data_IF_092665589960
#
_entry.id   IF_092665589960
#
_cell.length_a   1.000
_cell.length_b   1.000
_cell.length_c   1.000
_cell.angle_alpha   90.00
_cell.angle_beta   90.00
_cell.angle_gamma   90.00
#
_symmetry.space_group_name_H-M   'P 1'
#
loop_
_entity.id
_entity.type
_entity.pdbx_description
1 polymer ?
#
# COMPACT_ATOMS: atom_id res chain seq x y z
N UNK A 1 27.58 35.82 39.77
CA UNK A 1 26.07 36.01 38.70
C UNK A 1 26.68 36.21 37.14
N UNK A 2 27.79 37.19 36.41
CA UNK A 2 28.20 37.07 35.43
C UNK A 2 28.83 36.04 34.26
N UNK A 3 29.68 35.01 35.25
CA UNK A 3 30.19 33.97 34.71
C UNK A 3 29.48 32.86 34.70
N UNK A 4 27.63 32.71 35.59
CA UNK A 4 26.77 31.71 35.87
C UNK A 4 26.18 32.11 34.29
N UNK A 5 25.62 32.91 34.11
CA UNK A 5 24.91 33.88 33.02
C UNK A 5 25.95 33.63 31.86
N UNK A 6 26.88 33.90 31.44
CA UNK A 6 27.46 33.51 30.30
C UNK A 6 27.42 31.88 30.29
N UNK A 7 27.78 31.11 31.13
CA UNK A 7 28.05 30.05 30.82
C UNK A 7 26.14 29.38 30.65
N UNK A 8 25.30 29.58 31.25
CA UNK A 8 24.09 28.95 30.89
C UNK A 8 23.63 30.07 29.16
N UNK A 9 24.51 31.13 28.76
CA UNK A 9 24.18 31.67 27.38
C UNK A 9 24.99 31.02 26.35
N UNK A 10 25.89 30.78 26.66
CA UNK A 10 26.72 29.58 25.69
C UNK A 10 26.22 27.82 25.69
N UNK A 11 25.63 26.94 26.83
CA UNK A 11 25.07 26.03 26.89
C UNK A 11 23.42 25.92 25.81
N UNK A 12 22.71 27.28 26.01
CA UNK A 12 21.30 27.39 25.40
C UNK A 12 22.02 28.04 23.83
N UNK A 13 23.19 28.43 23.46
CA UNK A 13 23.20 28.14 21.97
C UNK A 13 24.05 27.50 21.64
N UNK A 14 24.55 26.50 22.21
CA UNK A 14 25.13 24.77 21.88
C UNK A 14 23.31 24.21 21.23
N UNK A 15 22.85 24.19 22.75
CA UNK A 15 21.65 23.68 22.39
C UNK A 15 20.91 24.16 21.02
N UNK A 16 20.12 25.18 21.01
CA UNK A 16 19.98 25.74 20.08
C UNK A 16 20.95 25.34 18.79
N UNK A 17 21.70 25.57 18.43
CA UNK A 17 22.71 25.02 17.26
C UNK A 17 22.75 23.27 17.22
N UNK A 18 22.90 22.41 18.16
CA UNK A 18 22.47 20.96 17.90
C UNK A 18 21.02 20.95 17.78
N UNK A 19 19.87 21.45 17.71
CA UNK A 19 18.32 21.04 17.31
C UNK A 19 18.54 21.80 16.40
N UNK A 20 19.15 22.47 15.36
CA UNK A 20 18.72 22.95 14.07
C UNK A 20 19.52 21.93 13.96
N UNK A 21 21.36 21.42 13.83
CA UNK A 21 21.28 20.86 12.67
C UNK A 21 20.72 19.29 12.92
N UNK A 22 19.92 18.89 14.09
CA UNK A 22 19.11 17.39 14.24
C UNK A 22 17.66 17.75 13.29
N UNK A 23 17.41 18.93 13.35
CA UNK A 23 16.48 19.31 12.31
C UNK A 23 16.64 19.42 11.23
N UNK A 24 17.44 19.41 10.69
CA UNK A 24 18.30 19.53 9.32
C UNK A 24 18.35 18.16 8.82
N UNK A 25 19.45 17.26 9.49
CA UNK A 25 19.16 16.11 9.43
C UNK A 25 18.13 15.47 9.05
N UNK A 26 17.45 15.85 9.92
CA UNK A 26 15.73 14.91 9.92
C UNK A 26 15.27 15.47 8.50
N UNK A 27 15.45 16.17 8.28
CA UNK A 27 14.78 16.86 7.14
C UNK A 27 15.55 16.11 5.58
N UNK A 28 16.62 15.56 5.57
CA UNK A 28 17.77 14.72 4.64
C UNK A 28 16.65 13.80 4.58
N UNK A 29 16.22 13.50 3.22
CA UNK A 29 16.01 12.04 2.81
C UNK A 29 16.49 11.35 1.49
N UNK A 30 18.06 10.84 1.77
CA UNK A 30 18.43 9.92 1.26
C UNK A 30 17.84 9.18 0.33
N UNK A 31 18.30 8.79 -0.78
CA UNK A 31 17.86 7.59 -1.65
C UNK A 31 19.13 6.09 -1.25
N UNK A 32 18.15 5.50 -1.18
CA UNK A 32 19.00 4.13 -1.33
C UNK A 32 18.74 3.44 -2.71
N UNK A 33 20.24 3.54 -3.15
CA UNK A 33 20.10 2.65 -4.55
C UNK A 33 20.15 1.10 -4.08
N UNK A 34 18.79 0.60 -4.19
CA UNK A 34 18.33 -0.53 -4.03
C UNK A 34 17.59 -1.12 -5.16
N UNK A 35 18.00 -2.59 -5.95
CA UNK A 35 17.51 -3.08 -6.88
C UNK A 35 15.98 -4.22 -6.48
N UNK A 36 14.93 -3.80 -6.48
CA UNK A 36 14.08 -4.38 -6.18
C UNK A 36 13.92 -5.77 -7.20
N UNK A 37 13.54 -7.14 -6.85
CA UNK A 37 13.15 -7.83 -7.26
C UNK A 37 12.10 -8.19 -8.69
N UNK A 38 12.47 -7.73 -9.52
CA UNK A 38 11.08 -7.78 -10.47
C UNK A 38 11.03 -8.82 -11.38
N UNK A 39 11.14 -10.19 -10.59
CA UNK A 39 10.81 -11.14 -11.28
C UNK A 39 9.66 -11.64 -11.26
N UNK A 40 8.64 -12.24 -12.31
CA UNK A 40 7.36 -12.31 -12.23
C UNK A 40 7.14 -13.51 -12.68
N UNK A 41 6.29 -14.89 -12.28
CA UNK A 41 5.96 -15.84 -12.49
C UNK A 41 4.57 -15.81 -12.83
N UNK A 42 4.40 -16.18 -14.29
CA UNK A 42 3.01 -15.93 -15.03
C UNK A 42 2.68 -17.44 -15.01
N UNK A 43 1.55 -17.60 -13.93
CA UNK A 43 0.48 -18.67 -14.01
C UNK A 43 -0.86 -18.45 -14.71
N UNK A 44 -0.82 -18.77 -16.45
CA UNK A 44 -2.12 -19.02 -16.89
C UNK A 44 -2.29 -20.32 -17.64
N UNK A 45 -3.94 -20.71 -17.41
CA UNK A 45 -4.19 -21.86 -18.49
C UNK A 45 -3.82 -21.65 -19.67
N UNK A 46 -4.01 -22.76 -20.59
CA UNK A 46 -4.28 -22.57 -22.02
C UNK A 46 -5.14 -21.21 -22.42
N UNK A 47 -5.10 -20.49 -23.13
CA UNK A 47 -5.98 -19.40 -23.48
C UNK A 47 -7.07 -20.38 -24.52
N UNK A 48 -8.43 -20.19 -23.97
CA UNK A 48 -9.54 -20.40 -24.67
C UNK A 48 -9.45 -20.31 -26.22
N UNK A 49 -10.20 -20.83 -27.15
CA UNK A 49 -10.46 -20.37 -28.44
C UNK A 49 -11.01 -19.41 -28.86
N UNK A 50 -11.90 -19.00 -27.74
CA UNK A 50 -12.41 -17.38 -27.90
C UNK A 50 -12.11 -16.71 -26.75
N UNK A 51 -11.69 -15.48 -26.71
CA UNK A 51 -11.39 -14.72 -25.31
C UNK A 51 -12.80 -13.47 -25.32
N UNK A 52 -13.33 -13.59 -24.22
CA UNK A 52 -14.07 -12.86 -23.88
C UNK A 52 -13.55 -11.86 -22.95
N UNK A 53 -11.99 -11.94 -22.76
CA UNK A 53 -11.67 -11.19 -21.63
C UNK A 53 -11.03 -12.28 -20.52
N UNK A 54 -10.36 -11.58 -19.13
CA UNK A 54 -9.49 -12.58 -18.41
C UNK A 54 -9.64 -11.12 -16.48
N UNK A 55 -9.42 -12.10 -15.60
CA UNK A 55 -9.09 -11.75 -14.68
C UNK A 55 -7.75 -11.70 -14.44
N UNK A 56 -6.64 -10.87 -14.00
CA UNK A 56 -5.76 -10.71 -13.69
C UNK A 56 -5.19 -10.67 -12.27
N UNK A 57 -4.75 -11.56 -11.48
CA UNK A 57 -4.42 -11.41 -9.92
C UNK A 57 -3.11 -11.25 -9.65
N UNK A 58 -2.70 -9.81 -9.00
CA UNK A 58 -0.99 -10.20 -8.79
C UNK A 58 -0.40 -10.09 -7.78
N UNK A 59 0.02 -11.36 -7.03
CA UNK A 59 0.73 -11.15 -5.65
C UNK A 59 2.50 -10.76 -5.56
N UNK A 60 1.88 -9.42 -5.23
CA UNK A 60 3.20 -8.75 -5.62
C UNK A 60 4.41 -8.98 -4.53
N UNK A 61 5.65 -9.26 -4.73
CA UNK A 61 6.31 -9.81 -3.55
C UNK A 61 6.96 -8.50 -3.35
N UNK A 62 6.66 -7.49 -2.15
CA UNK A 62 7.34 -6.41 -1.64
C UNK A 62 8.39 -6.51 -0.29
N UNK A 63 8.77 -5.62 -0.11
CA UNK A 63 10.17 -5.57 0.54
C UNK A 63 10.00 -4.07 1.15
N UNK A 64 9.82 -3.32 2.12
CA UNK A 64 10.13 -1.94 3.01
C UNK A 64 11.02 -0.83 1.71
N UNK A 65 11.80 -1.60 1.57
CA UNK A 65 12.51 -0.85 0.42
C UNK A 65 11.74 -0.32 -1.30
N UNK A 66 10.97 -1.37 -1.59
CA UNK A 66 10.35 -0.76 -2.18
C UNK A 66 8.95 -0.02 -2.50
N UNK A 67 8.70 0.04 -1.03
CA UNK A 67 8.11 1.52 -0.44
C UNK A 67 8.83 2.76 -0.62
N UNK A 68 10.01 2.66 -0.59
CA UNK A 68 11.00 4.27 -0.22
C UNK A 68 10.75 5.61 -0.81
N UNK A 69 9.72 4.99 -2.31
CA UNK A 69 9.08 5.89 -2.52
C UNK A 69 7.84 5.40 -4.18
N UNK A 70 6.88 6.18 -4.36
CA UNK A 70 5.95 5.26 -5.53
C UNK A 70 6.53 4.41 -6.56
N UNK A 71 7.84 5.71 -7.31
CA UNK A 71 8.38 4.90 -7.65
C UNK A 71 9.01 3.48 -8.11
N UNK A 72 9.35 3.15 -7.08
CA UNK A 72 10.17 1.86 -6.44
C UNK A 72 8.68 0.95 -6.34
N UNK A 73 7.89 1.11 -6.23
CA UNK A 73 6.81 0.02 -6.17
C UNK A 73 5.93 0.05 -7.34
N UNK A 74 5.82 1.31 -8.25
CA UNK A 74 5.72 0.88 -9.55
C UNK A 74 6.85 0.14 -10.02
N UNK A 75 7.69 -0.06 -10.42
CA UNK A 75 9.01 -0.62 -10.34
C UNK A 75 8.54 -2.75 -10.33
N UNK A 76 8.01 -3.01 -9.31
CA UNK A 76 7.97 -4.35 -9.41
C UNK A 76 6.22 -4.69 -9.74
N UNK A 77 5.26 -3.73 -9.96
CA UNK A 77 3.95 -3.87 -10.26
C UNK A 77 4.31 -4.00 -11.80
N UNK A 78 4.96 -2.79 -12.23
CA UNK A 78 5.27 -2.63 -13.56
C UNK A 78 5.81 -3.79 -14.32
N UNK A 79 6.73 -4.25 -13.23
CA UNK A 79 7.42 -5.88 -14.15
C UNK A 79 6.26 -6.97 -14.17
N UNK A 80 5.46 -6.91 -13.36
CA UNK A 80 4.48 -7.88 -13.56
C UNK A 80 3.56 -7.63 -14.65
N UNK A 81 3.25 -6.56 -14.98
CA UNK A 81 2.10 -6.58 -16.21
C UNK A 81 2.77 -6.24 -17.42
N UNK A 82 4.58 -5.81 -17.39
CA UNK A 82 5.00 -6.22 -18.75
C UNK A 82 5.24 -7.77 -18.87
N UNK A 83 5.09 -8.33 -18.22
CA UNK A 83 4.97 -9.80 -18.04
C UNK A 83 3.83 -10.72 -18.69
N UNK A 84 2.98 -9.66 -18.37
CA UNK A 84 1.60 -9.47 -18.63
C UNK A 84 1.65 -9.13 -20.08
N UNK A 85 2.10 -8.32 -20.21
CA UNK A 85 1.49 -7.89 -22.29
C UNK A 85 2.82 -8.97 -22.72
N UNK A 86 3.70 -9.35 -22.46
CA UNK A 86 4.26 -10.44 -23.11
C UNK A 86 3.59 -11.30 -23.26
N UNK A 87 2.66 -11.76 -22.51
CA UNK A 87 2.39 -13.32 -22.38
C UNK A 87 1.19 -12.73 -23.30
N UNK A 88 0.87 -12.36 -23.36
CA UNK A 88 -0.31 -11.54 -24.56
C UNK A 88 -1.48 -11.79 -23.67
N UNK A 89 -1.67 -11.40 -22.46
CA UNK A 89 -2.64 -11.58 -21.02
C UNK A 89 -3.43 -9.92 -20.97
N UNK A 90 -2.85 -8.85 -21.39
CA UNK A 90 -3.46 -7.97 -21.56
C UNK A 90 -4.42 -7.11 -22.73
N UNK A 91 -5.57 -6.96 -22.39
CA UNK A 91 -6.45 -6.69 -23.31
C UNK A 91 -7.28 -5.53 -22.75
N UNK A 92 -8.68 -5.08 -23.38
CA UNK A 92 -9.62 -3.73 -22.47
C UNK A 92 -10.85 -4.84 -22.02
N UNK A 93 -10.74 -5.30 -21.60
CA UNK A 93 -11.74 -6.84 -21.23
C UNK A 93 -11.13 -7.38 -19.80
N UNK A 94 -9.29 -7.05 -19.61
CA UNK A 94 -8.83 -7.56 -18.70
C UNK A 94 -9.02 -6.58 -17.13
N UNK A 95 -9.56 -7.51 -16.55
CA UNK A 95 -9.40 -6.64 -15.24
C UNK A 95 -8.16 -7.19 -14.37
N UNK A 96 -7.27 -6.29 -13.93
CA UNK A 96 -6.35 -6.48 -12.91
C UNK A 96 -7.05 -6.32 -11.33
N UNK A 97 -6.50 -7.22 -10.65
CA UNK A 97 -6.64 -6.83 -9.05
C UNK A 97 -5.14 -6.68 -8.43
N UNK A 98 -4.97 -5.88 -7.47
CA UNK A 98 -3.78 -5.93 -6.26
C UNK A 98 -4.54 -5.94 -4.83
N UNK A 99 -3.57 -6.82 -4.31
CA UNK A 99 -3.93 -7.15 -2.92
C UNK A 99 -4.82 -6.29 -1.66
N UNK A 100 -5.35 -6.44 -0.75
CA UNK A 100 -5.73 -5.22 0.30
C UNK A 100 -4.37 -4.79 1.00
N UNK A 101 -4.43 -3.70 1.29
CA UNK A 101 -3.50 -2.53 2.12
C UNK A 101 -2.11 -2.69 1.46
N UNK A 102 -1.87 -2.84 0.06
CA UNK A 102 -1.47 -2.24 -1.31
C UNK A 102 -0.75 -1.18 -0.70
N UNK A 103 -1.46 0.04 -0.58
CA UNK A 103 -1.49 1.47 -0.56
C UNK A 103 -1.46 2.05 0.59
N UNK A 104 -1.46 1.13 2.08
CA UNK A 104 -1.39 1.90 3.23
C UNK A 104 0.14 1.97 3.34
N UNK A 105 0.86 1.09 2.72
CA UNK A 105 2.54 1.23 3.09
C UNK A 105 3.29 1.92 2.19
N UNK A 106 2.76 3.17 1.44
CA UNK A 106 3.23 4.22 1.25
C UNK A 106 3.31 5.41 2.38
N UNK A 107 2.73 4.84 3.74
CA UNK A 107 3.23 5.71 4.61
C UNK A 107 4.90 5.78 5.02
N UNK A 108 5.71 4.49 4.43
CA UNK A 108 7.06 4.54 4.34
C UNK A 108 7.76 5.62 3.21
N UNK A 109 7.10 6.04 2.34
CA UNK A 109 7.26 7.10 1.10
C UNK A 109 8.36 8.08 2.14
N UNK A 110 9.78 8.12 1.65
CA UNK A 110 10.69 8.88 1.97
C UNK A 110 11.05 9.03 3.52
N UNK A 111 10.81 8.32 3.87
CA UNK A 111 11.65 7.30 5.20
C UNK A 111 13.39 7.46 6.08
N UNK A 112 14.03 7.38 6.80
CA UNK A 112 15.09 7.24 6.74
C UNK A 112 15.94 5.77 6.35
N UNK A 113 16.84 5.95 5.72
CA UNK A 113 17.67 4.67 5.31
C UNK A 113 17.67 3.39 6.31
N UNK A 114 17.55 3.74 6.95
CA UNK A 114 17.54 3.11 8.54
C UNK A 114 16.21 2.36 8.81
N UNK A 115 15.16 2.78 8.79
CA UNK A 115 13.53 2.58 8.90
C UNK A 115 13.43 1.30 8.11
N UNK A 116 13.93 1.43 7.08
CA UNK A 116 14.17 0.05 6.03
C UNK A 116 14.85 -1.19 6.01
N UNK A 117 15.89 -0.82 7.03
CA UNK A 117 16.45 -1.40 7.78
C UNK A 117 16.36 -2.45 9.07
N UNK A 118 15.53 -1.56 9.53
CA UNK A 118 14.66 -2.18 10.55
C UNK A 118 14.70 -3.24 11.07
N UNK A 119 14.88 -3.90 11.87
CA UNK A 119 14.94 -5.79 12.10
C UNK A 119 13.28 -6.00 12.77
N UNK A 120 13.22 -5.27 13.39
CA UNK A 120 12.30 -5.36 14.44
C UNK A 120 11.26 -3.79 14.92
N UNK A 121 10.24 -4.07 15.52
CA UNK A 121 9.53 -2.91 15.44
C UNK A 121 9.30 -2.00 16.38
N UNK A 122 10.38 -2.19 17.26
CA UNK A 122 11.01 -1.29 18.14
C UNK A 122 11.85 -0.57 17.57
N UNK A 123 13.06 -0.63 16.54
CA UNK A 123 13.88 -0.15 15.55
C UNK A 123 13.28 0.79 14.90
N UNK A 124 12.33 0.29 13.88
CA UNK A 124 10.85 0.61 13.05
C UNK A 124 10.73 2.01 13.65
N UNK A 125 10.03 1.96 14.95
CA UNK A 125 9.39 2.89 15.40
C UNK A 125 10.32 4.60 15.93
N UNK A 126 11.58 3.94 16.74
CA UNK A 126 13.08 5.03 16.86
C UNK A 126 12.85 5.84 15.46
N UNK A 127 12.97 4.86 14.09
CA UNK A 127 13.73 5.51 13.25
C UNK A 127 12.84 6.71 12.87
N UNK A 128 11.21 6.46 12.72
CA UNK A 128 10.10 6.94 12.19
C UNK A 128 9.96 8.55 13.81
N UNK A 129 10.36 7.94 15.14
CA UNK A 129 10.26 9.46 16.02
C UNK A 129 11.20 10.44 15.65
N UNK A 130 12.90 9.80 15.09
CA UNK A 130 13.59 10.58 15.11
C UNK A 130 13.44 11.56 13.71
N UNK A 131 13.04 10.62 12.61
CA UNK A 131 12.62 11.20 11.35
C UNK A 131 11.65 12.46 11.12
N UNK A 132 10.91 12.16 12.02
CA UNK A 132 9.24 13.14 11.94
C UNK A 132 9.42 14.31 13.32
N UNK A 133 10.02 15.00 13.72
CA UNK A 133 10.49 15.93 14.56
C UNK A 133 8.87 16.15 14.77
N UNK A 134 8.28 16.77 13.96
CA UNK A 134 6.45 17.30 14.52
C UNK A 134 5.97 15.92 15.18
N UNK A 135 5.85 14.66 14.90
CA UNK A 135 5.69 13.54 15.54
C UNK A 135 5.75 13.12 16.61
N UNK A 136 7.41 13.67 16.88
CA UNK A 136 7.63 13.08 18.27
C UNK A 136 7.55 14.22 19.22
N UNK A 137 7.12 15.70 18.75
CA UNK A 137 6.79 16.76 19.75
C UNK A 137 5.32 15.90 19.97
N UNK A 138 4.31 15.44 18.92
CA UNK A 138 3.25 15.28 19.57
C UNK A 138 2.71 14.09 20.46
N UNK A 139 3.78 13.21 20.14
CA UNK A 139 3.76 11.76 20.93
C UNK A 139 4.70 12.45 22.13
N UNK A 140 5.24 13.58 22.56
CA UNK A 140 5.76 14.02 23.79
C UNK A 140 4.28 14.55 24.36
N UNK A 141 3.77 15.78 23.58
CA UNK A 141 3.03 16.11 24.31
C UNK A 141 1.66 15.58 24.68
N UNK A 142 1.41 14.47 23.75
CA UNK A 142 0.00 13.51 24.25
C UNK A 142 -0.30 12.50 25.07
N UNK A 143 1.18 11.81 25.61
CA UNK A 143 1.61 10.85 26.27
C UNK A 143 1.05 9.65 25.16
N UNK A 144 1.14 9.15 23.76
CA UNK A 144 0.56 8.77 22.99
C UNK A 144 1.40 7.48 23.30
N UNK A 145 0.40 6.44 23.30
CA UNK A 145 0.80 4.62 23.31
C UNK A 145 1.33 4.66 21.68
N UNK A 146 1.47 3.13 21.76
CA UNK A 146 2.46 3.21 20.51
C UNK A 146 1.12 1.98 19.32
N UNK A 147 -0.23 2.16 19.59
CA UNK A 147 -1.27 2.17 18.75
C UNK A 147 -1.75 3.66 18.35
N UNK A 148 -1.45 4.47 18.84
CA UNK A 148 -1.85 6.01 18.52
C UNK A 148 -0.71 6.70 17.83
N UNK A 149 0.55 5.99 18.16
CA UNK A 149 1.53 6.73 17.46
C UNK A 149 1.52 6.19 15.86
N UNK A 150 1.11 4.96 15.65
CA UNK A 150 1.36 4.57 14.23
C UNK A 150 -0.24 5.15 13.69
N UNK A 151 -1.30 5.35 14.14
CA UNK A 151 -2.44 6.18 13.59
C UNK A 151 -2.15 7.54 13.52
N UNK A 152 -1.03 8.04 14.64
CA UNK A 152 -0.74 9.69 13.93
C UNK A 152 0.33 9.89 12.95
N UNK A 153 1.08 8.85 12.72
CA UNK A 153 2.32 8.94 12.17
C UNK A 153 0.95 8.65 10.25
N UNK A 154 0.11 7.64 10.29
CA UNK A 154 -0.74 7.50 9.22
C UNK A 154 -1.61 8.74 8.99
N UNK A 155 -2.25 9.48 9.80
CA UNK A 155 -2.52 10.60 9.85
C UNK A 155 -1.93 12.01 9.09
N UNK A 156 -0.68 12.05 9.96
CA UNK A 156 0.64 12.59 9.00
C UNK A 156 0.58 12.59 7.92
N UNK A 157 0.61 11.50 7.30
CA UNK A 157 1.25 11.60 5.82
C UNK A 157 -0.20 11.51 4.88
N UNK A 158 -1.45 11.36 5.31
CA UNK A 158 -2.45 10.62 5.04
C UNK A 158 -2.74 11.38 3.18
N UNK A 159 -2.26 12.56 3.25
CA UNK A 159 -2.47 13.37 1.90
C UNK A 159 -1.76 12.88 1.21
N UNK A 160 -0.24 12.96 1.31
CA UNK A 160 0.86 12.24 0.46
C UNK A 160 0.16 10.87 -0.05
N UNK A 161 -0.32 10.10 0.91
CA UNK A 161 -0.49 8.47 0.53
C UNK A 161 -1.69 8.65 -0.37
N UNK A 162 -2.58 9.52 -0.37
CA UNK A 162 -3.88 9.74 -1.20
C UNK A 162 -3.30 9.89 -2.75
N UNK A 163 -2.81 10.92 -2.62
CA UNK A 163 -1.66 11.72 -3.95
C UNK A 163 -1.04 10.39 -4.72
N UNK A 164 -0.27 9.89 -3.87
CA UNK A 164 0.82 8.57 -4.63
C UNK A 164 -0.27 7.29 -4.88
N UNK A 165 -1.25 7.12 -4.09
CA UNK A 165 -1.81 5.89 -4.77
C UNK A 165 -2.92 6.28 -5.55
N UNK A 166 -3.31 7.11 -5.82
CA UNK A 166 -3.83 7.61 -7.24
C UNK A 166 -3.12 7.73 -8.62
N UNK A 167 -2.17 8.44 -8.56
CA UNK A 167 -1.26 8.68 -8.90
C UNK A 167 -0.46 7.20 -9.55
N UNK A 168 0.24 6.59 -8.39
CA UNK A 168 0.51 5.50 -9.08
C UNK A 168 -0.52 4.54 -10.00
N UNK A 169 -1.74 4.27 -8.90
CA UNK A 169 -2.31 3.02 -9.62
C UNK A 169 -3.32 3.62 -11.14
N UNK A 170 -3.65 4.69 -10.71
CA UNK A 170 -4.06 5.42 -12.36
C UNK A 170 -3.27 5.18 -13.15
N UNK A 171 -1.90 5.94 -13.11
CA UNK A 171 -1.18 5.49 -13.91
C UNK A 171 -0.34 4.49 -14.40
N UNK A 172 -0.33 3.31 -13.55
CA UNK A 172 -0.65 1.86 -14.50
C UNK A 172 -2.28 1.76 -15.18
N UNK A 173 -2.72 1.47 -14.68
CA UNK A 173 -3.62 1.44 -15.38
C UNK A 173 -4.23 2.11 -16.78
N UNK A 174 -3.85 3.16 -17.22
CA UNK A 174 -3.15 3.81 -18.41
C UNK A 174 -2.26 2.89 -19.15
N UNK A 175 -1.58 3.39 -18.46
CA UNK A 175 -0.32 2.73 -19.19
C UNK A 175 0.08 1.46 -20.20
N UNK A 176 -0.59 0.23 -19.29
CA UNK A 176 -1.29 -0.69 -19.30
C UNK A 176 -2.66 -0.72 -20.51
N UNK A 177 -3.25 0.09 -20.41
CA UNK A 177 -4.48 0.00 -20.92
C UNK A 177 -5.63 -1.02 -20.69
N UNK A 178 -5.98 -1.18 -19.48
CA UNK A 178 -6.75 -1.98 -18.58
C UNK A 178 -7.33 -1.63 -17.47
N UNK A 179 -8.31 -2.40 -16.99
CA UNK A 179 -9.34 -2.02 -15.53
C UNK A 179 -8.60 -2.32 -14.81
N UNK A 180 -7.86 -1.75 -13.79
CA UNK A 180 -7.17 -1.98 -12.43
C UNK A 180 -8.01 -1.52 -11.05
N UNK A 181 -7.96 -2.62 -10.14
CA UNK A 181 -8.86 -2.57 -8.93
C UNK A 181 -7.03 -2.55 -7.86
N UNK A 182 -7.25 -1.23 -7.26
CA UNK A 182 -5.86 -0.53 -7.01
C UNK A 182 -5.20 -1.19 -5.53
N UNK A 183 -5.79 -2.63 -5.15
CA UNK A 183 -6.42 -2.98 -4.12
C UNK A 183 -6.61 -1.78 -3.01
N UNK A 184 -6.00 -1.74 -2.20
CA UNK A 184 -6.72 -0.43 -0.49
C UNK A 184 -5.39 0.21 0.00
N UNK A 185 -6.00 1.14 0.47
CA UNK A 185 -5.22 2.09 1.25
C UNK A 185 -6.06 2.55 2.67
N UNK A 186 -5.55 2.72 3.44
CA UNK A 186 -5.72 3.54 5.02
C UNK A 186 -5.57 4.78 4.66
N UNK A 187 -7.12 5.87 4.95
CA UNK A 187 -6.94 7.12 5.04
C UNK A 187 -8.34 7.54 5.90
N UNK A 188 -7.65 8.34 6.38
CA UNK A 188 -9.19 9.30 7.66
C UNK A 188 -9.95 9.79 6.80
N UNK A 189 -11.04 9.43 6.42
CA UNK A 189 -12.44 10.11 6.21
C UNK A 189 -11.85 10.35 4.88
N UNK A 190 -11.74 9.47 3.88
CA UNK A 190 -11.30 9.54 2.38
C UNK A 190 -12.54 10.66 1.55
N UNK A 191 -12.13 11.52 0.57
CA UNK A 191 -13.30 11.72 -0.05
C UNK A 191 -12.48 12.09 -1.54
N UNK A 192 -13.49 11.91 -2.66
CA UNK A 192 -13.32 12.36 -4.12
C UNK A 192 -13.73 14.06 -4.45
N UNK A 193 -12.84 14.93 -4.46
CA UNK A 193 -13.06 16.01 -5.06
C UNK A 193 -14.08 16.44 -6.44
N UNK A 194 -14.02 17.40 -7.17
CA UNK A 194 -15.59 17.42 -8.00
C UNK A 194 -14.09 17.99 -9.57
N UNK A 195 -12.92 17.25 -8.93
CA UNK A 195 -11.75 17.18 -10.78
C UNK A 195 -11.34 15.52 -10.71
N UNK A 196 -12.03 15.07 -9.40
CA UNK A 196 -11.79 12.97 -9.48
C UNK A 196 -10.35 13.17 -8.51
N UNK A 197 -9.75 13.71 -7.56
CA UNK A 197 -8.66 14.12 -6.92
C UNK A 197 -9.17 13.25 -5.45
N UNK A 198 -8.53 12.41 -5.06
CA UNK A 198 -8.44 11.32 -3.63
C UNK A 198 -8.18 12.61 -2.55
N UNK A 199 -8.60 12.84 -1.39
CA UNK A 199 -8.16 13.63 -0.19
C UNK A 199 -7.95 13.04 0.86
N UNK A 200 -7.88 13.01 1.97
CA UNK A 200 -7.62 12.93 2.93
C UNK A 200 -8.46 13.54 3.66
N UNK A 201 -9.35 13.06 4.78
CA UNK A 201 -10.24 14.08 5.54
C UNK A 201 -9.51 13.93 7.38
N UNK A 202 -10.10 14.04 8.19
CA UNK A 202 -9.53 14.59 9.61
C UNK A 202 -10.74 13.76 10.10
N UNK A 203 -11.70 12.79 9.62
CA UNK A 203 -12.44 11.80 10.65
C UNK A 203 -11.92 10.10 10.75
N UNK A 204 -13.20 9.37 11.12
CA UNK A 204 -12.24 7.92 11.34
C UNK A 204 -11.21 7.52 10.15
N UNK A 205 -10.80 6.15 10.67
CA UNK A 205 -10.28 5.66 9.25
C UNK A 205 -11.20 4.67 8.95
N UNK A 206 -10.64 4.91 7.41
CA UNK A 206 -11.41 3.91 6.47
C UNK A 206 -10.44 2.87 5.69
N UNK A 207 -10.48 2.08 5.24
CA UNK A 207 -9.73 1.06 4.44
C UNK A 207 -10.84 1.05 3.09
N UNK A 208 -9.81 1.95 2.23
CA UNK A 208 -10.27 2.55 0.78
C UNK A 208 -10.08 1.69 -0.83
N UNK A 209 -10.63 1.11 -1.35
CA UNK A 209 -10.34 0.68 -2.87
C UNK A 209 -10.72 1.19 -3.81
N UNK A 210 -10.19 1.31 -4.81
CA UNK A 210 -10.32 2.37 -5.78
C UNK A 210 -10.38 1.41 -7.11
N UNK A 211 -11.07 1.75 -8.09
CA UNK A 211 -10.96 0.95 -9.62
C UNK A 211 -10.81 2.05 -10.47
N UNK A 212 -9.42 1.78 -11.05
CA UNK A 212 -9.26 2.52 -12.74
C UNK A 212 -9.19 1.81 -13.79
N UNK A 213 -10.11 3.27 -14.75
CA UNK A 213 -10.20 3.02 -15.84
C UNK A 213 -9.13 2.43 -16.64
N UNK A 214 -9.16 2.30 -18.02
CA UNK A 214 -7.96 2.25 -18.92
C UNK A 214 -7.11 3.33 -19.30
N UNK A 215 -8.06 4.56 -18.78
CA UNK A 215 -7.32 6.09 -18.72
C UNK A 215 -6.87 6.71 -17.72
N UNK A 216 -6.64 5.73 -16.89
CA UNK A 216 -6.23 6.20 -15.78
C UNK A 216 -7.20 6.89 -14.62
N UNK A 217 -8.81 7.24 -14.95
CA UNK A 217 -8.98 8.10 -13.93
C UNK A 217 -10.28 7.16 -12.97
N UNK A 218 -10.84 7.37 -11.78
CA UNK A 218 -11.27 6.90 -11.00
C UNK A 218 -12.80 6.51 -12.03
N UNK A 219 -13.26 4.87 -11.79
CA UNK A 219 -14.18 4.87 -11.68
C UNK A 219 -15.56 3.91 -11.22
N UNK A 220 -16.60 4.06 -11.09
CA UNK A 220 -17.63 3.83 -10.22
C UNK A 220 -17.58 4.34 -8.83
N UNK A 221 -18.47 3.55 -8.11
CA UNK A 221 -18.16 4.01 -6.84
C UNK A 221 -17.07 3.20 -5.86
N UNK A 222 -16.19 4.32 -4.46
CA UNK A 222 -14.88 4.20 -4.13
C UNK A 222 -15.85 3.20 -2.85
N UNK A 223 -14.98 2.10 -2.76
CA UNK A 223 -14.92 0.96 -2.10
C UNK A 223 -15.09 1.90 -0.57
N UNK A 224 -15.52 1.56 0.42
CA UNK A 224 -15.13 2.22 1.72
C UNK A 224 -15.51 0.81 2.97
N UNK A 225 -15.02 0.77 3.69
CA UNK A 225 -14.82 -0.43 4.81
C UNK A 225 -14.14 0.32 6.36
N UNK A 226 -15.07 0.09 7.12
CA UNK A 226 -15.04 0.65 8.40
C UNK A 226 -13.47 0.14 9.39
N UNK A 227 -12.54 1.54 9.78
CA UNK A 227 -11.41 0.31 10.50
C UNK A 227 -11.20 1.00 11.58
N UNK A 228 -11.00 -0.12 12.77
CA UNK A 228 -10.61 -1.35 12.44
C UNK A 228 -12.22 -2.17 11.86
N UNK A 229 -12.16 -3.07 11.54
CA UNK A 229 -13.17 -3.60 10.78
C UNK A 229 -13.84 -4.73 11.68
N UNK A 230 -15.06 -4.42 12.24
CA UNK A 230 -15.86 -4.61 13.44
C UNK A 230 -16.88 -5.58 13.01
N UNK A 231 -17.47 -5.42 11.64
CA UNK A 231 -18.79 -6.36 10.95
C UNK A 231 -18.21 -7.62 11.03
N UNK A 232 -19.15 -8.95 11.10
CA UNK A 232 -19.18 -10.05 10.86
C UNK A 232 -19.75 -10.36 9.44
N UNK A 233 -20.05 -9.11 8.46
CA UNK A 233 -20.28 -9.51 7.10
C UNK A 233 -18.85 -9.22 6.30
N UNK A 234 -18.70 -10.18 5.34
CA UNK A 234 -17.53 -9.86 4.42
C UNK A 234 -18.38 -8.98 3.49
N UNK A 235 -16.85 -7.97 3.62
CA UNK A 235 -17.15 -6.60 2.36
C UNK A 235 -17.14 -6.97 1.48
N UNK A 236 -17.90 -6.56 0.47
CA UNK A 236 -17.82 -6.86 -1.34
C UNK A 236 -18.06 -5.45 -2.32
N UNK A 237 -16.85 -6.00 -2.87
CA UNK A 237 -16.47 -4.13 -3.83
C UNK A 237 -17.74 -4.91 -5.22
N UNK A 238 -18.05 -4.54 -6.05
CA UNK A 238 -18.61 -4.63 -7.47
C UNK A 238 -17.52 -3.99 -7.88
N UNK A 239 -17.39 -4.69 -8.94
CA UNK A 239 -16.26 -4.08 -10.17
C UNK A 239 -17.00 -4.65 -11.28
N UNK A 240 -16.93 -3.70 -12.52
CA UNK A 240 -17.52 -3.96 -14.12
C UNK A 240 -16.61 -3.87 -15.23
N UNK A 241 -16.19 -5.13 -15.79
CA UNK A 241 -15.43 -4.36 -17.20
C UNK A 241 -16.46 -4.32 -18.56
N UNK A 242 -16.45 -4.45 -19.27
CA UNK A 242 -17.49 -4.29 -20.09
C UNK A 242 -18.64 -4.60 -19.38
N UNK A 243 -18.76 -6.00 -20.59
CA UNK A 243 -20.27 -6.64 -19.80
C UNK A 243 -20.25 -7.51 -18.70
N UNK A 244 -19.05 -7.96 -18.30
CA UNK A 244 -18.63 -8.57 -16.98
C UNK A 244 -18.54 -8.57 -15.42
N UNK A 245 -19.42 -9.01 -14.77
CA UNK A 245 -19.62 -8.21 -13.24
C UNK A 245 -18.69 -9.00 -12.04
N UNK A 246 -18.11 -8.62 -11.37
CA UNK A 246 -16.80 -8.99 -10.56
C UNK A 246 -17.36 -8.70 -8.99
N UNK A 247 -17.11 -9.37 -8.34
CA UNK A 247 -17.13 -9.06 -6.53
C UNK A 247 -15.80 -9.39 -6.28
N UNK A 248 -15.62 -8.41 -5.15
CA UNK A 248 -14.00 -8.72 -4.73
C UNK A 248 -14.63 -8.54 -3.24
N UNK A 249 -14.32 -9.87 -2.69
CA UNK A 249 -14.56 -10.20 -1.52
C UNK A 249 -13.20 -10.24 -0.49
N UNK A 250 -13.80 -9.33 0.51
CA UNK A 250 -12.57 -9.21 1.81
C UNK A 250 -12.92 -9.64 2.72
N UNK A 251 -11.32 -10.67 3.28
CA UNK A 251 -11.71 -11.52 4.50
C UNK A 251 -10.33 -11.34 5.42
N UNK A 252 -10.66 -11.18 6.50
CA UNK A 252 -9.60 -10.72 7.46
C UNK A 252 -9.52 -11.91 8.86
N UNK A 253 -10.49 -12.55 8.85
CA UNK A 253 -10.87 -13.29 9.96
C UNK A 253 -9.27 -14.42 9.91
N UNK A 254 -8.54 -14.96 8.93
CA UNK A 254 -7.93 -15.56 9.20
C UNK A 254 -6.36 -15.49 9.78
N UNK A 255 -6.36 -13.48 10.46
CA UNK A 255 -5.63 -12.78 10.98
C UNK A 255 -4.57 -11.97 9.81
N UNK A 256 -4.96 -11.69 8.99
CA UNK A 256 -4.38 -11.15 7.77
C UNK A 256 -4.86 -11.21 6.66
N UNK A 257 -4.81 -9.67 6.15
CA UNK A 257 -5.56 -9.27 5.12
C UNK A 257 -5.63 -10.20 3.43
N UNK A 258 -6.92 -10.48 3.05
CA UNK A 258 -6.84 -11.43 2.24
C UNK A 258 -8.34 -11.17 0.80
N UNK A 259 -8.14 -10.84 0.12
CA UNK A 259 -8.79 -10.69 -1.12
C UNK A 259 -9.08 -11.80 -1.91
N UNK A 260 -10.82 -12.45 -2.36
CA UNK A 260 -11.46 -13.05 -3.20
C UNK A 260 -11.99 -12.43 -4.37
N UNK A 261 -11.58 -12.96 -5.78
CA UNK A 261 -12.83 -12.13 -6.93
C UNK A 261 -13.61 -13.48 -7.25
N UNK A 262 -14.66 -13.38 -7.20
CA UNK A 262 -16.11 -14.22 -7.89
C UNK A 262 -15.97 -13.89 -9.32
N UNK A 263 -16.04 -14.53 -10.22
CA UNK A 263 -15.90 -14.27 -12.25
C UNK A 263 -17.56 -14.25 -11.79
N UNK A 264 -18.20 -13.75 -13.31
CA UNK A 264 -19.12 -13.80 -13.59
C UNK A 264 -19.43 -15.53 -14.17
N UNK A 265 -18.72 -16.61 -14.02
CA UNK A 265 -18.80 -17.59 -14.25
C UNK A 265 -19.27 -18.38 -13.16
N UNK A 266 -19.34 -17.83 -11.86
CA UNK A 266 -19.59 -17.93 -10.78
C UNK A 266 -18.05 -19.10 -10.27
N UNK A 267 -16.93 -18.53 -10.22
CA UNK A 267 -15.56 -19.11 -9.87
C UNK A 267 -14.75 -18.34 -9.51
N UNK A 268 -14.62 -18.79 -8.04
CA UNK A 268 -13.40 -18.17 -7.69
C UNK A 268 -12.03 -18.03 -7.55
N UNK A 269 -11.08 -16.53 -7.67
CA UNK A 269 -9.96 -16.86 -8.21
C UNK A 269 -9.40 -17.37 -6.85
N UNK A 270 -7.99 -18.12 -6.48
CA UNK A 270 -7.02 -17.96 -5.91
C UNK A 270 -7.16 -16.73 -4.61
N UNK A 271 -7.11 -16.96 -3.50
CA UNK A 271 -6.74 -15.70 -2.29
C UNK A 271 -5.58 -14.95 -2.52
N UNK A 272 -6.05 -13.66 -2.63
CA UNK A 272 -5.10 -12.49 -3.03
C UNK A 272 -4.20 -12.02 -1.50
N UNK A 273 -2.95 -11.72 -1.90
CA UNK A 273 -2.67 -11.21 -0.53
C UNK A 273 -1.18 -10.41 -1.09
N UNK A 274 -0.64 -9.55 -0.02
CA UNK A 274 1.36 -9.30 -0.34
C UNK A 274 1.86 -10.40 0.19
N UNK A 275 3.03 -10.67 -1.01
CA UNK A 275 4.43 -11.53 -0.39
C UNK A 275 5.06 -10.81 -0.10
N UNK A 276 6.18 -11.14 0.55
CA UNK A 276 7.58 -10.65 0.74
C UNK A 276 7.36 -9.99 2.49
N UNK A 277 8.19 -9.31 2.57
CA UNK A 277 8.39 -8.47 4.47
C UNK A 277 8.26 -7.54 4.64
N UNK A 278 7.20 -6.96 5.16
CA UNK A 278 6.51 -5.38 5.71
C UNK A 278 6.42 -5.65 7.40
N UNK A 279 7.67 -5.60 8.05
CA UNK A 279 8.26 -5.86 9.55
C UNK A 279 6.94 -4.73 10.37
N UNK A 280 6.14 -3.76 9.39
CA UNK A 280 5.37 -2.78 10.12
C UNK A 280 3.89 -3.31 10.91
N UNK A 281 3.84 -3.04 11.98
CA UNK A 281 2.35 -2.86 12.38
C UNK A 281 1.38 -1.49 11.58
N UNK A 282 0.44 -2.02 11.11
CA UNK A 282 -0.98 -1.14 10.73
C UNK A 282 -1.41 -0.59 11.59
N UNK A 283 -1.76 0.96 11.41
CA UNK A 283 -2.42 1.58 12.90
C UNK A 283 -3.56 0.92 13.24
N UNK A 284 -3.72 0.64 14.60
CA UNK A 284 -4.68 0.25 15.26
C UNK A 284 -5.04 -1.78 15.29
N UNK A 285 -4.49 -2.11 14.28
CA UNK A 285 -4.47 -3.27 14.26
C UNK A 285 -3.67 -4.31 15.51
N UNK A 286 -4.61 -5.75 15.61
CA UNK A 286 -4.10 -6.46 16.71
C UNK A 286 -2.65 -6.88 16.90
N UNK A 287 -1.82 -7.04 17.57
CA UNK A 287 -0.33 -7.51 17.59
C UNK A 287 -0.46 -9.05 16.75
N UNK A 288 -0.15 -8.61 15.64
CA UNK A 288 0.17 -9.92 14.36
C UNK A 288 0.20 -10.26 13.49
N UNK A 289 -0.40 -9.36 12.62
CA UNK A 289 -0.43 -8.94 11.00
C UNK A 289 0.96 -9.56 10.08
N UNK A 290 0.90 -10.94 10.11
CA UNK A 290 1.77 -11.38 8.37
C UNK A 290 1.43 -11.05 7.53
N UNK A 291 2.04 -10.60 6.63
CA UNK A 291 2.08 -9.79 5.60
C UNK A 291 1.81 -10.71 4.34
N UNK A 292 3.00 -11.60 4.36
CA UNK A 292 2.77 -13.02 3.77
C UNK A 292 2.70 -14.00 4.23
N UNK A 293 1.15 -14.90 4.52
CA UNK A 293 0.36 -15.57 5.61
C UNK A 293 1.14 -16.67 5.55
N UNK A 294 2.54 -17.31 6.39
CA UNK A 294 2.85 -18.76 6.45
C UNK A 294 1.93 -19.67 6.31
N UNK A 295 1.12 -19.62 6.47
CA UNK A 295 -0.08 -20.75 6.20
C UNK A 295 -0.52 -20.81 4.61
N UNK A 296 -0.52 -20.27 3.89
CA UNK A 296 -1.13 -19.84 2.48
C UNK A 296 -0.80 -20.30 1.73
N UNK A 297 -1.38 -21.49 0.78
CA UNK A 297 -0.63 -22.16 0.12
C UNK A 297 -0.05 -21.05 -0.96
N UNK A 298 1.18 -21.64 -1.61
CA UNK A 298 2.33 -20.54 -2.68
C UNK A 298 2.04 -21.24 -3.64
N UNK A 299 1.57 -20.75 -4.51
CA UNK A 299 1.36 -21.85 -6.00
C UNK A 299 2.52 -21.68 -6.64
N UNK A 300 3.61 -21.06 -6.33
CA UNK A 300 5.55 -21.75 -6.33
C UNK A 300 6.23 -21.30 -5.65
N UNK A 301 7.78 -21.93 -5.11
CA UNK A 301 8.33 -22.02 -4.38
C UNK A 301 9.14 -20.61 -4.71
N UNK A 302 9.32 -20.67 -6.19
CA UNK A 302 10.50 -19.28 -6.45
C UNK A 302 10.07 -18.12 -5.82
N UNK A 303 11.18 -17.58 -5.92
CA UNK A 303 10.98 -15.68 -5.54
C UNK A 303 10.49 -15.20 -6.67
N UNK A 304 10.28 -13.74 -6.71
CA UNK A 304 9.26 -12.66 -7.35
C UNK A 304 7.92 -12.76 -7.57
N UNK A 305 7.74 -11.50 -7.68
CA UNK A 305 5.82 -11.54 -8.07
C UNK A 305 5.02 -12.97 -8.73
N UNK A 306 3.84 -13.25 -8.13
CA UNK A 306 3.17 -14.13 -8.66
C UNK A 306 1.74 -13.28 -9.41
N UNK A 307 1.99 -13.71 -11.14
CA UNK A 307 0.77 -13.15 -11.87
C UNK A 307 -0.22 -14.15 -12.14
N UNK A 308 -1.09 -14.45 -11.53
CA UNK A 308 -2.09 -15.47 -11.84
C UNK A 308 -3.39 -15.22 -12.69
N UNK A 309 -3.69 -15.70 -13.88
CA UNK A 309 -4.33 -15.26 -14.86
C UNK A 309 -5.93 -16.66 -15.03
N UNK A 310 -6.96 -15.71 -14.83
CA UNK A 310 -8.15 -16.63 -15.26
C UNK A 310 -9.25 -16.10 -16.75
N UNK A 311 -9.27 -16.76 -17.43
CA UNK A 311 -10.01 -16.77 -18.56
C UNK A 311 -11.24 -16.60 -18.15
N UNK A 312 -12.36 -15.55 -18.96
CA UNK A 312 -13.60 -15.76 -18.91
C UNK A 312 -14.10 -16.65 -20.01
N UNK A 313 -14.77 -17.80 -19.41
CA UNK A 313 -15.21 -18.15 -20.42
C UNK A 313 -16.24 -17.86 -20.93
N UNK A 314 -17.02 -18.06 -21.63
CA UNK A 314 -18.35 -17.57 -22.66
C UNK A 314 -19.35 -18.47 -22.02
#
# INVERSE_FOLDING_TARGET
MKRTLLISAALLLLAGAALLSFLDWAKERPTIHYLSDLRTQVISPPPPAVRHGNLLTIRPQLFPLDYQSPAHLRLVLAAALDAARDAGLLNPQTLVVLPDHIGTWLLATGEKPEFYRARDRLEVRNWLLLGNPLLAMNVLLRNLDANRLDEALLRMKAEQMATDYQALFGGLAREYGVTLQAGSILLPEPHIDGDGQLHSGSGPLWNLSLVFGPDGRIIGEPFLQDWPWTSVRIPTQRVTVGDQQYLIERDWLPGWPQSRVQLPNGRTSPPLFLRGRLSWPIGGVPRGVALTPAQAPQLSSLPGTHLLNQWIEP
#
